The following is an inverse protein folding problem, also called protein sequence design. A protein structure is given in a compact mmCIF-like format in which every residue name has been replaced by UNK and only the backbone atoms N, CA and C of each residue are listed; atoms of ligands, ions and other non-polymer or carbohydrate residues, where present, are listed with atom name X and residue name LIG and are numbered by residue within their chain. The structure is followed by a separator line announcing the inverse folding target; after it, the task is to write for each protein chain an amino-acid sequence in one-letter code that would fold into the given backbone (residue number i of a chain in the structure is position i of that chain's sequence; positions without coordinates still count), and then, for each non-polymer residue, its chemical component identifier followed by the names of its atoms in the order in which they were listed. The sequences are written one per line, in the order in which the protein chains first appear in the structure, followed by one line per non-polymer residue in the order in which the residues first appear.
data_IF_680025419774
#
_entry.id   IF_680025419774
#
_cell.length_a   1.000
_cell.length_b   1.000
_cell.length_c   1.000
_cell.angle_alpha   90.00
_cell.angle_beta   90.00
_cell.angle_gamma   90.00
#
_symmetry.space_group_name_H-M   'P 1'
#
loop_
_entity.id
_entity.type
_entity.pdbx_description
1 polymer ?
#
# COMPACT_ATOMS: atom_id res chain seq x y z
N UNK A 1 -2.06 -14.13 36.18
CA UNK A 1 -2.88 -14.71 34.59
C UNK A 1 -4.43 -15.39 35.51
N UNK A 2 -4.81 -14.79 34.68
CA UNK A 2 -6.53 -15.39 35.10
C UNK A 2 -6.33 -17.10 34.84
N UNK A 3 -6.99 -18.06 35.26
CA UNK A 3 -6.96 -19.42 34.87
C UNK A 3 -7.92 -19.22 33.95
N UNK A 4 -8.04 -19.44 32.52
CA UNK A 4 -8.94 -19.42 31.92
C UNK A 4 -9.99 -21.12 32.40
N UNK A 5 -11.71 -20.72 32.05
CA UNK A 5 -12.01 -21.76 31.93
C UNK A 5 -12.23 -22.84 30.60
N UNK A 6 -11.95 -24.18 31.02
CA UNK A 6 -12.06 -25.34 30.28
C UNK A 6 -12.32 -25.22 28.64
N UNK A 7 -13.57 -24.27 29.09
CA UNK A 7 -14.53 -23.66 27.32
C UNK A 7 -13.91 -22.88 27.14
N UNK A 8 -13.50 -21.98 27.52
CA UNK A 8 -12.48 -20.82 27.00
C UNK A 8 -11.27 -21.08 26.61
N UNK A 9 -10.45 -22.09 26.72
CA UNK A 9 -9.41 -22.62 26.68
C UNK A 9 -9.80 -23.59 25.31
N UNK A 10 -10.68 -23.91 25.52
CA UNK A 10 -11.24 -24.92 24.21
C UNK A 10 -11.68 -24.14 23.22
N UNK A 11 -12.77 -23.05 23.24
CA UNK A 11 -12.72 -22.31 22.39
C UNK A 11 -11.54 -21.33 21.11
N UNK A 12 -10.47 -20.95 22.32
CA UNK A 12 -9.26 -20.07 21.95
C UNK A 12 -8.84 -21.13 21.02
N UNK A 13 -8.41 -22.80 20.91
CA UNK A 13 -8.20 -24.03 20.52
C UNK A 13 -8.73 -23.76 19.37
N UNK A 14 -10.10 -23.92 19.07
CA UNK A 14 -11.02 -23.86 17.60
C UNK A 14 -10.90 -22.98 16.72
N UNK A 15 -10.61 -21.82 17.54
CA UNK A 15 -9.86 -20.59 16.77
C UNK A 15 -9.04 -20.32 16.48
N UNK A 16 -7.79 -20.71 16.90
CA UNK A 16 -6.21 -20.71 16.43
C UNK A 16 -6.10 -21.73 15.33
N UNK A 17 -7.17 -22.83 15.25
CA UNK A 17 -7.02 -24.12 14.21
C UNK A 17 -7.36 -23.60 13.30
N UNK A 18 -8.90 -22.97 13.15
CA UNK A 18 -9.66 -22.44 12.26
C UNK A 18 -8.32 -21.39 11.33
N UNK A 19 -7.70 -20.60 11.97
CA UNK A 19 -6.20 -19.75 11.73
C UNK A 19 -5.37 -20.68 10.65
N UNK A 20 -5.24 -21.69 10.37
CA UNK A 20 -4.11 -22.50 9.80
C UNK A 20 -4.39 -21.96 8.39
N UNK A 21 -3.83 -21.52 7.84
CA UNK A 21 -3.59 -20.88 6.37
C UNK A 21 -2.71 -21.88 5.29
N UNK A 22 -2.54 -22.53 4.55
CA UNK A 22 -1.94 -23.65 3.72
C UNK A 22 -0.64 -22.57 3.24
N UNK A 23 0.84 -23.19 2.68
CA UNK A 23 1.89 -22.54 2.43
C UNK A 23 2.20 -21.36 2.82
N UNK A 24 2.37 -19.86 1.86
CA UNK A 24 2.98 -18.47 2.78
C UNK A 24 1.71 -17.96 3.39
N UNK A 25 1.17 -19.03 3.71
CA UNK A 25 0.06 -18.84 4.84
C UNK A 25 -0.70 -17.22 5.03
N UNK A 26 -0.36 -16.81 6.22
CA UNK A 26 -0.65 -15.19 6.44
C UNK A 26 -0.16 -13.91 5.70
N UNK A 27 1.04 -14.28 5.26
CA UNK A 27 1.70 -13.12 4.79
C UNK A 27 1.54 -13.25 3.18
N UNK A 28 1.09 -14.03 2.62
CA UNK A 28 0.01 -14.33 1.33
C UNK A 28 -0.94 -13.42 1.12
N UNK A 29 -1.77 -14.12 2.37
CA UNK A 29 -2.68 -13.11 2.56
C UNK A 29 -2.95 -12.02 3.24
N UNK A 30 -1.68 -11.07 3.80
CA UNK A 30 -1.57 -9.88 3.73
C UNK A 30 -1.23 -9.11 2.34
N UNK A 31 -0.45 -9.95 1.23
CA UNK A 31 -0.06 -9.18 0.02
C UNK A 31 -1.18 -9.49 -0.79
N UNK A 32 -2.52 -10.44 -0.75
CA UNK A 32 -3.72 -10.26 -1.65
C UNK A 32 -4.46 -8.86 -1.08
N UNK A 33 -4.23 -8.55 0.13
CA UNK A 33 -5.10 -7.79 0.81
C UNK A 33 -4.52 -6.68 1.22
N UNK A 34 -3.38 -6.17 0.66
CA UNK A 34 -2.81 -5.09 0.32
C UNK A 34 -3.09 -4.41 -1.38
N UNK A 35 -2.98 -5.58 -2.15
CA UNK A 35 -3.18 -5.64 -3.49
C UNK A 35 -4.76 -4.86 -3.62
N UNK A 36 -5.80 -5.69 -2.87
CA UNK A 36 -7.26 -5.54 -2.99
C UNK A 36 -8.01 -4.39 -2.65
N UNK A 37 -7.09 -3.43 -1.24
CA UNK A 37 -7.25 -2.62 -0.39
C UNK A 37 -6.41 -1.31 -0.73
N UNK A 38 -5.16 -1.39 -1.78
CA UNK A 38 -4.40 -0.68 -2.17
C UNK A 38 -3.75 0.24 -0.90
N UNK A 39 -3.49 -0.58 0.64
CA UNK A 39 -3.35 -0.58 1.82
C UNK A 39 -1.30 -1.13 1.88
N UNK A 40 -1.00 -0.11 2.34
CA UNK A 40 0.20 -1.03 2.98
C UNK A 40 0.66 -2.20 3.77
N UNK A 41 1.58 -2.83 3.84
CA UNK A 41 1.92 -4.38 4.36
C UNK A 41 1.40 -4.18 5.85
N UNK A 42 1.83 -2.80 6.74
CA UNK A 42 2.14 -2.27 8.20
C UNK A 42 0.47 -2.17 8.50
N UNK A 43 -0.10 -0.79 7.65
CA UNK A 43 -1.79 -1.27 8.04
C UNK A 43 -2.53 -2.64 8.12
N UNK A 44 -2.10 -3.53 6.55
CA UNK A 44 -3.21 -4.25 6.87
C UNK A 44 -2.93 -5.48 7.70
N UNK A 45 -1.48 -5.77 7.21
CA UNK A 45 -1.27 -6.35 9.12
C UNK A 45 -1.50 -6.21 10.90
N UNK A 46 -1.90 -5.03 10.34
CA UNK A 46 -2.55 -4.26 12.02
C UNK A 46 -3.82 -4.22 12.16
N UNK A 47 -4.33 -4.36 11.40
CA UNK A 47 -5.67 -5.59 11.03
C UNK A 47 -6.11 -6.23 11.19
N UNK A 48 -5.22 -6.92 10.78
CA UNK A 48 -5.49 -8.64 10.59
C UNK A 48 -5.21 -9.13 12.11
N UNK A 49 -4.12 -8.75 12.57
CA UNK A 49 -3.20 -8.91 14.36
C UNK A 49 -4.64 -8.17 15.33
N UNK A 50 -4.99 -7.30 14.85
CA UNK A 50 -5.91 -6.22 16.37
C UNK A 50 -7.45 -7.52 15.88
N UNK A 51 -7.98 -7.71 14.54
CA UNK A 51 -8.84 -8.75 14.48
C UNK A 51 -9.31 -9.98 15.27
N UNK A 52 -7.39 -10.31 15.18
CA UNK A 52 -7.62 -11.39 15.77
C UNK A 52 -7.79 -11.79 17.77
N UNK A 53 -6.80 -10.45 17.89
CA UNK A 53 -6.86 -9.88 19.25
C UNK A 53 -8.22 -9.71 20.13
N UNK A 54 -9.20 -8.89 18.95
CA UNK A 54 -11.14 -8.98 19.21
C UNK A 54 -11.06 -10.26 19.61
N UNK A 55 -11.03 -10.87 18.94
CA UNK A 55 -11.42 -12.34 19.09
C UNK A 55 -11.58 -13.61 20.11
N UNK A 56 -10.30 -12.94 20.49
CA UNK A 56 -9.29 -13.48 21.89
C UNK A 56 -9.91 -12.60 22.92
N UNK A 57 -10.16 -11.70 22.90
CA UNK A 57 -11.08 -10.67 23.97
C UNK A 57 -11.65 -11.30 24.38
N UNK A 58 -12.47 -11.09 23.47
CA UNK A 58 -13.94 -11.71 23.41
C UNK A 58 -14.16 -13.24 24.08
N UNK A 59 -13.60 -14.13 23.53
CA UNK A 59 -13.51 -14.88 24.35
C UNK A 59 -12.86 -15.15 25.89
N UNK A 60 -11.95 -14.34 26.15
CA UNK A 60 -11.32 -14.20 27.56
C UNK A 60 -12.17 -13.99 28.52
N UNK A 61 -13.15 -12.48 28.08
CA UNK A 61 -13.93 -11.87 28.89
C UNK A 61 -15.33 -11.43 28.54
N UNK A 62 -15.89 -11.81 27.70
CA UNK A 62 -17.01 -11.92 27.19
C UNK A 62 -18.01 -13.65 26.53
N UNK A 63 -17.69 -14.28 27.07
CA UNK A 63 -17.74 -15.64 26.62
C UNK A 63 -19.08 -16.30 26.79
N UNK A 64 -19.88 -15.58 27.17
CA UNK A 64 -21.55 -15.71 27.18
C UNK A 64 -22.06 -14.89 25.85
N UNK A 65 -20.98 -13.98 24.97
CA UNK A 65 -22.21 -13.64 23.80
C UNK A 65 -20.73 -14.24 22.94
N UNK A 66 -20.32 -15.21 22.72
CA UNK A 66 -19.64 -16.36 21.72
C UNK A 66 -20.05 -17.03 21.25
N UNK A 67 -20.15 -17.09 19.66
CA UNK A 67 -21.17 -17.88 18.66
C UNK A 67 -20.13 -18.78 18.12
N UNK A 68 -20.50 -19.85 17.66
CA UNK A 68 -19.89 -20.61 16.98
C UNK A 68 -19.73 -20.13 16.08
N UNK A 69 -20.17 -19.21 15.04
CA UNK A 69 -19.28 -18.46 14.07
C UNK A 69 -18.18 -17.28 14.18
N UNK A 70 -17.91 -16.37 15.45
CA UNK A 70 -16.97 -16.20 15.80
C UNK A 70 -15.96 -17.02 16.27
N UNK A 71 -15.78 -17.85 16.10
CA UNK A 71 -14.64 -19.35 15.74
C UNK A 71 -14.21 -19.71 14.40
N UNK A 72 -14.55 -19.02 13.50
CA UNK A 72 -14.76 -19.23 12.29
C UNK A 72 -13.93 -18.68 11.36
N UNK A 73 -12.88 -18.99 10.24
CA UNK A 73 -11.88 -18.25 9.75
C UNK A 73 -12.74 -16.93 8.85
N UNK A 74 -13.92 -17.37 8.31
CA UNK A 74 -14.84 -16.84 7.41
C UNK A 74 -15.32 -15.55 8.06
N UNK A 75 -16.13 -15.39 9.05
CA UNK A 75 -16.30 -14.70 10.27
C UNK A 75 -15.08 -13.85 10.43
N UNK A 76 -14.25 -14.15 10.99
CA UNK A 76 -12.88 -13.21 11.06
C UNK A 76 -12.33 -12.57 9.85
N UNK A 77 -12.34 -12.98 8.73
CA UNK A 77 -11.92 -12.74 7.45
C UNK A 77 -13.47 -11.46 7.05
N UNK A 78 -14.12 -11.78 7.35
CA UNK A 78 -15.36 -10.60 6.78
C UNK A 78 -15.26 -9.34 7.92
N UNK A 79 -14.98 -9.54 9.35
CA UNK A 79 -14.21 -8.31 9.90
C UNK A 79 -13.17 -7.82 9.64
N UNK A 80 -12.40 -8.22 9.25
CA UNK A 80 -10.82 -7.87 8.58
C UNK A 80 -11.03 -6.92 7.19
N UNK A 81 -11.85 -7.50 6.01
CA UNK A 81 -12.33 -6.81 5.01
C UNK A 81 -13.15 -5.75 5.29
N UNK A 82 -14.41 -5.94 5.96
CA UNK A 82 -14.88 -4.46 6.59
C UNK A 82 -13.92 -3.27 7.24
N UNK A 83 -12.88 -3.84 8.18
CA UNK A 83 -12.31 -2.63 8.49
C UNK A 83 -11.26 -2.28 7.64
N UNK A 84 -10.94 -3.11 6.19
CA UNK A 84 -9.69 -2.29 5.18
C UNK A 84 -10.40 -1.59 4.60
N UNK A 85 -11.92 -1.89 4.19
CA UNK A 85 -12.80 -0.98 3.93
C UNK A 85 -12.83 -0.09 4.24
N UNK A 86 -13.31 0.31 5.51
CA UNK A 86 -13.13 1.11 6.20
C UNK A 86 -11.96 2.47 5.99
N UNK A 87 -10.61 1.61 5.70
CA UNK A 87 -9.27 2.61 5.86
C UNK A 87 -9.28 2.98 4.37
N UNK A 88 -9.47 2.01 3.57
CA UNK A 88 -9.52 2.10 1.76
C UNK A 88 -10.42 3.71 1.35
N UNK A 89 -11.40 3.69 2.32
CA UNK A 89 -12.26 4.97 1.92
C UNK A 89 -11.60 6.19 2.26
N UNK A 90 -10.71 5.79 3.37
CA UNK A 90 -10.41 7.34 4.20
C UNK A 90 -8.77 7.70 3.75
N UNK A 91 -8.34 6.64 2.24
CA UNK A 91 -7.20 6.63 2.06
C UNK A 91 -7.28 7.91 0.70
N UNK A 92 -6.17 8.96 0.82
CA UNK A 92 -6.09 9.91 -0.37
C UNK A 92 -5.19 8.93 -1.61
N UNK A 93 -6.11 8.93 -2.99
CA UNK A 93 -5.42 8.93 -3.94
C UNK A 93 -3.67 9.06 -4.60
N UNK A 94 -3.18 8.48 -4.58
CA UNK A 94 -2.04 8.88 -6.09
C UNK A 94 -2.18 10.42 -6.35
N UNK A 95 -3.31 10.24 -7.03
CA UNK A 95 -3.39 11.51 -7.96
C UNK A 95 -3.86 12.31 -7.09
N UNK A 96 -4.53 12.76 -6.28
CA UNK A 96 -4.70 14.13 -5.61
C UNK A 96 -3.78 13.89 -4.71
N UNK A 97 -2.93 13.02 -3.88
CA UNK A 97 -1.47 13.13 -3.63
C UNK A 97 -0.64 14.14 -4.42
N UNK A 98 -0.56 13.80 -5.65
CA UNK A 98 0.22 14.01 -6.27
C UNK A 98 -0.45 15.80 -6.69
N UNK A 99 -1.51 15.56 -6.99
CA UNK A 99 -1.96 17.31 -7.25
C UNK A 99 -1.81 18.42 -6.05
N UNK A 100 -1.74 17.83 -4.87
CA UNK A 100 -1.29 18.61 -3.84
C UNK A 100 0.21 18.97 -3.56
N UNK A 101 0.58 18.12 -4.46
CA UNK A 101 2.34 18.11 -4.33
C UNK A 101 3.22 19.23 -4.26
N UNK A 102 3.72 20.06 -4.20
CA UNK A 102 4.29 21.25 -3.52
C UNK A 102 5.48 21.10 -4.74
N UNK A 103 6.21 20.30 -4.84
CA UNK A 103 7.20 19.73 -5.98
C UNK A 103 6.62 19.72 -7.47
N UNK A 104 5.75 18.99 -7.13
CA UNK A 104 5.26 18.36 -8.60
C UNK A 104 4.49 19.92 -8.95
N UNK A 105 3.51 20.43 -7.96
CA UNK A 105 3.11 21.96 -8.59
C UNK A 105 4.26 23.22 -9.04
N UNK A 106 5.51 22.94 -7.89
CA UNK A 106 6.54 23.79 -8.46
C UNK A 106 7.33 23.55 -10.27
N UNK A 107 7.41 22.38 -10.41
CA UNK A 107 7.69 21.70 -11.52
C UNK A 107 6.94 21.99 -12.57
N UNK A 108 5.92 22.06 -12.44
CA UNK A 108 4.90 21.91 -13.98
C UNK A 108 4.78 24.03 -14.09
N UNK A 109 4.79 24.45 -12.72
CA UNK A 109 4.60 25.86 -12.90
C UNK A 109 6.42 26.38 -13.62
N UNK A 110 7.54 25.77 -13.36
CA UNK A 110 8.70 26.33 -14.40
C UNK A 110 8.56 25.70 -15.57
N UNK A 111 8.22 24.51 -16.10
CA UNK A 111 7.72 23.84 -17.38
C UNK A 111 6.79 24.83 -18.52
N UNK A 112 5.76 25.26 -17.44
CA UNK A 112 4.91 26.54 -18.60
C UNK A 112 5.51 27.86 -18.59
N UNK A 113 6.11 27.96 -17.60
CA UNK A 113 7.00 29.38 -17.87
C UNK A 113 8.35 29.21 -18.62
N UNK A 114 8.64 27.94 -19.09
CA UNK A 114 9.57 27.98 -19.66
C UNK A 114 10.74 27.40 -19.53
N UNK A 115 11.63 26.52 -19.80
CA UNK A 115 13.22 26.82 -19.15
C UNK A 115 13.95 26.78 -19.89
N UNK A 116 14.72 28.11 -19.38
CA UNK A 116 15.43 28.45 -20.65
C UNK A 116 17.40 28.33 -20.05
N UNK A 117 17.42 27.44 -18.96
CA UNK A 117 18.94 27.39 -18.91
C UNK A 117 19.03 26.00 -18.16
N UNK A 118 19.93 24.97 -18.14
CA UNK A 118 20.45 23.71 -17.63
C UNK A 118 20.08 23.88 -16.05
N UNK A 119 20.75 24.76 -15.66
CA UNK A 119 20.71 24.58 -13.88
C UNK A 119 18.93 24.96 -13.70
N UNK A 120 17.77 25.14 -14.51
CA UNK A 120 16.83 25.35 -14.60
C UNK A 120 16.48 23.68 -14.76
N UNK A 121 16.30 23.56 -15.74
CA UNK A 121 16.38 21.97 -16.25
C UNK A 121 16.18 21.08 -15.01
N UNK A 122 17.30 21.20 -14.32
CA UNK A 122 17.70 20.04 -13.46
C UNK A 122 16.92 20.55 -11.97
N UNK A 123 16.56 21.71 -11.73
CA UNK A 123 15.73 22.10 -10.64
C UNK A 123 14.56 21.42 -10.98
N UNK A 124 14.41 21.24 -12.06
CA UNK A 124 12.94 20.72 -12.13
C UNK A 124 12.65 19.32 -12.54
N UNK A 125 13.49 19.01 -13.06
CA UNK A 125 14.01 17.11 -13.10
C UNK A 125 13.82 16.78 -11.71
N UNK A 126 14.99 17.51 -10.69
CA UNK A 126 15.09 16.92 -9.25
C UNK A 126 13.28 17.09 -9.03
N UNK A 127 13.04 18.05 -9.30
CA UNK A 127 11.54 18.61 -8.34
C UNK A 127 10.27 17.69 -8.85
N UNK A 128 10.55 16.82 -9.99
CA UNK A 128 9.50 15.46 -10.49
C UNK A 128 9.93 14.46 -9.84
N UNK A 129 11.42 14.46 -9.85
CA UNK A 129 12.05 13.39 -8.67
C UNK A 129 11.37 12.97 -7.50
N UNK A 130 11.02 14.16 -6.61
CA UNK A 130 11.03 14.40 -5.23
C UNK A 130 9.69 14.22 -4.93
N UNK A 131 8.62 14.32 -6.16
CA UNK A 131 7.57 14.25 -6.07
C UNK A 131 6.53 12.99 -6.30
N UNK A 132 8.05 11.76 -7.64
CA UNK A 132 7.71 10.47 -7.64
C UNK A 132 8.20 9.78 -6.77
N UNK A 133 9.24 10.34 -6.03
CA UNK A 133 9.30 9.46 -4.92
C UNK A 133 8.61 9.19 -3.89
N UNK A 134 7.72 10.64 -3.46
CA UNK A 134 6.72 10.48 -2.20
C UNK A 134 5.71 10.47 -2.34
N UNK A 135 4.91 10.00 -3.78
CA UNK A 135 3.76 10.03 -4.24
C UNK A 135 3.31 8.78 -4.73
N UNK A 136 4.54 8.15 -5.33
CA UNK A 136 4.48 6.89 -6.12
C UNK A 136 5.71 5.81 -5.19
N UNK A 137 6.78 6.48 -4.98
CA UNK A 137 8.05 5.45 -4.85
C UNK A 137 7.72 4.84 -3.41
N UNK A 138 7.62 5.66 -2.44
CA UNK A 138 7.85 4.92 -0.98
C UNK A 138 6.41 4.44 -0.58
N UNK A 139 4.85 4.91 -1.06
CA UNK A 139 3.76 4.16 -1.44
C UNK A 139 3.78 2.76 -1.64
N UNK A 140 4.63 2.78 -2.07
CA UNK A 140 4.41 1.42 -3.53
C UNK A 140 5.33 0.37 -2.76
N UNK A 141 6.72 0.93 -2.68
CA UNK A 141 7.17 0.47 -1.61
C UNK A 141 6.93 -0.23 -0.20
N UNK A 142 6.20 0.69 0.39
CA UNK A 142 5.60 0.11 1.94
C UNK A 142 4.12 -0.86 1.25
N UNK A 143 4.40 -0.87 0.05
CA UNK A 143 3.01 -1.83 -0.17
C UNK A 143 3.43 -3.05 -0.96
N UNK A 144 4.57 -3.32 -1.59
CA UNK A 144 5.36 -3.89 -1.94
C UNK A 144 6.25 -4.41 -0.73
N UNK A 145 6.15 -4.47 0.18
CA UNK A 145 7.48 -4.47 1.31
C UNK A 145 7.37 -6.63 1.41
N UNK A 146 8.26 -6.86 1.25
CA UNK A 146 9.03 -8.33 1.20
C UNK A 146 8.21 -9.46 0.10
N UNK A 147 7.69 -8.39 -0.26
CA UNK A 147 7.28 -8.98 -1.71
C UNK A 147 8.18 -9.15 -3.06
N UNK A 148 8.62 -9.90 -3.79
CA UNK A 148 9.03 -10.69 -5.08
C UNK A 148 9.51 -9.07 -6.33
N UNK A 149 8.43 -8.29 -5.95
CA UNK A 149 8.10 -6.98 -6.73
C UNK A 149 8.66 -5.66 -6.10
N UNK A 150 9.22 -5.94 -4.93
CA UNK A 150 9.78 -4.99 -4.40
C UNK A 150 11.32 -4.99 -4.75
N UNK A 151 12.33 -5.78 -4.78
CA UNK A 151 13.35 -5.71 -5.54
C UNK A 151 13.09 -5.39 -7.18
N UNK A 152 12.00 -5.47 -7.32
CA UNK A 152 11.84 -5.06 -9.04
C UNK A 152 11.64 -3.01 -8.69
N UNK A 153 11.09 -2.85 -7.98
CA UNK A 153 11.02 -1.50 -7.81
C UNK A 153 11.98 -0.75 -6.94
N UNK A 154 12.79 -1.33 -6.42
CA UNK A 154 13.87 -0.91 -5.97
C UNK A 154 14.96 -0.56 -7.02
N UNK A 155 15.36 -1.58 -8.09
CA UNK A 155 15.76 -1.18 -9.51
C UNK A 155 15.22 0.13 -10.58
N UNK A 156 14.00 0.95 -10.45
CA UNK A 156 13.74 1.94 -10.68
C UNK A 156 13.07 3.04 -9.25
N UNK A 157 14.16 3.64 -8.68
CA UNK A 157 14.24 4.60 -7.73
C UNK A 157 14.05 5.90 -8.88
N UNK A 158 14.98 5.97 -9.98
CA UNK A 158 14.39 6.82 -10.94
C UNK A 158 13.05 7.00 -12.10
N UNK A 159 12.36 8.17 -12.08
CA UNK A 159 11.24 8.08 -13.17
C UNK A 159 11.70 7.39 -14.41
N UNK A 160 12.87 8.26 -14.94
CA UNK A 160 13.61 7.57 -15.94
C UNK A 160 13.33 6.09 -16.22
N UNK A 161 13.38 5.49 -15.55
CA UNK A 161 13.73 4.04 -15.64
C UNK A 161 11.96 3.53 -15.41
N UNK A 162 10.91 3.80 -14.90
CA UNK A 162 9.36 3.60 -15.15
C UNK A 162 9.30 3.48 -16.64
N UNK A 163 9.83 3.04 -17.47
CA UNK A 163 9.20 3.43 -18.74
C UNK A 163 7.66 2.19 -18.91
N UNK A 164 7.09 2.19 -20.14
CA UNK A 164 5.76 1.81 -20.04
C UNK A 164 6.28 -0.05 -19.65
N UNK A 165 7.12 -0.61 -20.33
CA UNK A 165 7.50 -1.49 -20.55
C UNK A 165 7.59 -2.50 -19.20
N UNK A 166 7.97 -1.22 -17.86
CA UNK A 166 8.73 -1.45 -16.40
C UNK A 166 7.34 -1.28 -15.80
N UNK A 167 6.61 -0.31 -16.10
CA UNK A 167 5.05 -0.12 -15.15
C UNK A 167 4.26 -1.27 -15.76
N UNK A 168 4.13 -2.19 -16.57
CA UNK A 168 3.46 -3.07 -16.25
C UNK A 168 3.63 -4.50 -15.66
N UNK A 169 4.98 -4.53 -14.84
CA UNK A 169 5.36 -5.47 -13.79
C UNK A 169 4.35 -5.29 -12.58
N UNK A 170 4.06 -3.66 -12.41
CA UNK A 170 3.08 -3.16 -11.33
C UNK A 170 1.78 -3.09 -12.04
N UNK A 171 1.07 -3.29 -12.66
CA UNK A 171 -0.54 -3.50 -13.12
C UNK A 171 -1.19 -3.68 -12.02
N UNK A 172 -0.95 -4.65 -11.14
CA UNK A 172 -2.01 -4.58 -9.81
C UNK A 172 -2.27 -3.48 -9.22
N UNK A 173 -1.06 -2.04 -9.27
CA UNK A 173 -1.27 -0.68 -8.43
C UNK A 173 -1.59 0.03 -9.65
N UNK A 174 -3.02 -0.24 -10.25
CA UNK A 174 -3.30 1.18 -11.32
C UNK A 174 -3.34 3.02 -10.87
N UNK A 175 -3.57 3.03 -9.56
CA UNK A 175 -3.02 4.31 -9.34
C UNK A 175 -1.95 4.92 -9.40
N UNK A 176 -1.23 3.84 -8.91
CA UNK A 176 0.65 4.59 -8.93
C UNK A 176 1.07 4.51 -10.08
N UNK A 177 0.23 3.57 -11.18
CA UNK A 177 0.94 3.54 -12.57
C UNK A 177 0.63 4.98 -13.58
N UNK A 178 -0.57 5.38 -13.00
CA UNK A 178 -0.97 6.13 -13.48
C UNK A 178 -0.52 7.69 -13.21
N UNK A 179 0.17 7.88 -11.68
CA UNK A 179 1.01 9.35 -11.57
C UNK A 179 2.01 8.62 -12.44
N UNK A 180 2.75 7.46 -12.04
CA UNK A 180 4.08 7.33 -12.82
C UNK A 180 3.77 7.68 -14.42
N UNK A 181 3.44 7.56 -14.77
CA UNK A 181 3.32 7.72 -16.24
C UNK A 181 3.09 8.96 -16.82
N UNK A 182 2.27 9.86 -15.57
CA UNK A 182 2.15 11.51 -16.02
C UNK A 182 3.38 11.82 -15.46
N UNK A 183 3.59 11.87 -14.21
CA UNK A 183 5.15 12.28 -14.08
C UNK A 183 6.22 12.16 -15.10
N UNK A 184 6.29 11.04 -15.89
CA UNK A 184 7.11 9.89 -16.80
C UNK A 184 7.24 11.13 -18.15
N UNK A 185 6.34 11.12 -18.51
CA UNK A 185 5.76 12.50 -19.37
C UNK A 185 6.14 13.57 -19.43
N UNK A 186 6.30 14.03 -18.55
CA UNK A 186 7.18 15.10 -17.73
C UNK A 186 8.77 15.15 -18.19
N UNK A 187 9.24 14.49 -17.29
CA UNK A 187 10.65 13.99 -16.79
C UNK A 187 11.15 14.00 -18.86
N UNK A 188 10.64 13.12 -19.55
CA UNK A 188 10.82 12.81 -20.78
C UNK A 188 10.92 14.41 -21.84
N UNK A 189 9.47 15.08 -21.64
CA UNK A 189 9.31 16.19 -22.21
C UNK A 189 10.35 17.10 -21.96
N UNK A 190 11.12 17.65 -20.54
CA UNK A 190 11.86 18.33 -20.15
C UNK A 190 13.67 17.89 -20.50
N UNK A 191 13.63 16.50 -20.45
CA UNK A 191 14.96 16.19 -21.27
C UNK A 191 14.93 16.47 -22.42
N UNK A 192 14.30 16.57 -23.47
CA UNK A 192 14.16 16.08 -24.89
C UNK A 192 13.86 17.98 -25.21
N UNK A 193 13.67 18.69 -24.44
CA UNK A 193 14.17 20.79 -24.84
C UNK A 193 15.32 20.37 -25.27
N UNK A 194 15.67 21.45 -26.46
CA UNK A 194 16.77 21.70 -26.74
C UNK A 194 16.63 23.36 -26.11
N UNK A 195 18.13 23.57 -25.23
CA UNK A 195 18.04 25.07 -24.66
C UNK A 195 18.85 25.21 -25.64
N UNK A 196 18.62 26.90 -26.16
CA UNK A 196 19.58 28.22 -27.03
C UNK A 196 20.58 28.60 -26.64
#
# INVERSE_FOLDING_TARGET
MSDLTPQQEQAIATFKTSMHFPGDGFHALIIDLCKTYQLSFQKVRKVLMSTQKAVEKKIRHQFDDVTADDLTQQAWLANVHRQLKDLESDNVTPIQTLQGNARYIKATSVIDAGITTEDVREAVLEDLFLAYEKVVFKPLASMLHTTPLYWKLMRAEEVSVMTDEYRLLFSDYPHHMQVTAQIFKLDQSVRALTLN
#
